data_IF_298471002197
#
_entry.id   IF_298471002197
#
_cell.length_a   1.000
_cell.length_b   1.000
_cell.length_c   1.000
_cell.angle_alpha   90.00
_cell.angle_beta   90.00
_cell.angle_gamma   90.00
#
_symmetry.space_group_name_H-M   'P 1'
#
loop_
_entity.id
_entity.type
_entity.pdbx_description
1 polymer ?
#
# COMPACT_ATOMS: atom_id res chain seq x y z
N UNK A 1 29.14 72.35 -37.19
CA UNK A 1 29.71 71.41 -37.91
C UNK A 1 28.69 71.29 -39.18
N UNK A 2 29.34 71.27 -40.49
CA UNK A 2 29.86 69.97 -41.20
C UNK A 2 29.43 68.56 -40.92
N UNK A 3 28.63 67.93 -41.71
CA UNK A 3 28.67 67.82 -43.27
C UNK A 3 27.86 66.49 -44.03
N UNK A 4 27.49 66.39 -44.58
CA UNK A 4 26.65 66.89 -46.43
C UNK A 4 26.21 65.92 -46.81
N UNK A 5 25.64 66.24 -48.37
CA UNK A 5 25.21 65.60 -49.59
C UNK A 5 23.84 64.10 -49.71
N UNK A 6 23.80 64.67 -50.75
CA UNK A 6 23.21 64.60 -51.87
C UNK A 6 21.72 64.89 -52.22
N UNK A 7 21.54 65.47 -53.52
CA UNK A 7 21.71 65.89 -54.69
C UNK A 7 21.49 64.33 -55.46
N UNK A 8 19.85 64.02 -56.23
CA UNK A 8 19.84 63.85 -57.51
C UNK A 8 18.66 64.05 -57.72
N UNK A 9 17.83 65.38 -58.97
CA UNK A 9 16.75 64.90 -59.38
C UNK A 9 17.07 64.74 -60.85
N UNK A 10 15.83 63.82 -61.48
CA UNK A 10 15.50 63.64 -62.53
C UNK A 10 14.20 63.33 -63.09
N UNK A 11 13.63 64.41 -63.87
CA UNK A 11 12.70 64.44 -64.97
C UNK A 11 11.86 63.36 -65.40
N UNK A 12 10.07 63.08 -65.58
CA UNK A 12 9.86 63.04 -66.45
C UNK A 12 9.90 60.78 -66.25
N UNK A 13 8.24 60.16 -65.89
CA UNK A 13 7.93 60.09 -67.32
C UNK A 13 6.32 59.43 -66.86
N UNK A 14 4.99 60.04 -67.37
CA UNK A 14 3.87 59.62 -67.47
C UNK A 14 4.04 57.74 -67.85
N UNK A 15 3.76 56.98 -67.14
CA UNK A 15 3.31 55.66 -67.44
C UNK A 15 2.21 55.44 -66.62
N UNK A 16 1.14 54.83 -67.64
CA UNK A 16 -0.19 54.35 -66.95
C UNK A 16 -0.37 53.19 -66.42
N UNK A 17 0.01 52.93 -65.17
CA UNK A 17 -0.66 51.35 -64.28
C UNK A 17 -1.96 52.00 -64.25
N UNK A 18 -2.78 51.30 -64.69
CA UNK A 18 -3.78 50.54 -64.72
C UNK A 18 -4.16 50.07 -63.50
N UNK A 19 -3.56 50.36 -61.86
CA UNK A 19 -3.59 49.61 -60.66
C UNK A 19 -5.35 49.74 -60.73
N UNK A 20 -5.77 47.94 -61.09
CA UNK A 20 -6.87 47.86 -60.61
C UNK A 20 -7.36 47.97 -59.13
N UNK A 21 -8.20 49.38 -59.27
CA UNK A 21 -8.87 49.61 -58.10
C UNK A 21 -10.31 48.92 -57.98
N UNK A 22 -10.22 47.70 -57.30
CA UNK A 22 -10.80 47.25 -56.73
C UNK A 22 -11.31 47.52 -55.20
N UNK A 23 -12.19 49.25 -55.53
CA UNK A 23 -12.85 49.60 -54.52
C UNK A 23 -14.10 48.33 -53.98
N UNK A 24 -13.55 47.78 -52.69
CA UNK A 24 -14.71 47.22 -52.03
C UNK A 24 -15.72 48.11 -51.68
N UNK A 25 -17.02 47.77 -51.96
CA UNK A 25 -17.99 48.99 -51.60
C UNK A 25 -18.28 49.16 -50.18
N UNK A 26 -18.49 50.09 -49.83
CA UNK A 26 -19.12 50.23 -48.27
C UNK A 26 -19.96 49.13 -47.83
N UNK A 27 -20.80 48.54 -48.68
CA UNK A 27 -21.52 47.36 -48.54
C UNK A 27 -20.84 46.60 -48.63
N UNK A 28 -19.82 45.94 -49.62
CA UNK A 28 -19.10 44.76 -48.78
C UNK A 28 -18.24 44.24 -48.14
N UNK A 29 -17.82 46.08 -47.21
CA UNK A 29 -16.97 46.53 -46.15
C UNK A 29 -17.79 45.67 -45.08
N UNK A 30 -19.34 46.25 -44.78
CA UNK A 30 -19.93 45.86 -43.88
C UNK A 30 -20.81 44.93 -44.24
N UNK A 31 -20.79 44.58 -44.92
CA UNK A 31 -21.21 42.46 -44.89
C UNK A 31 -20.27 41.90 -44.40
N UNK A 32 -19.11 41.75 -44.57
CA UNK A 32 -17.78 41.33 -44.26
C UNK A 32 -17.65 41.31 -42.59
N UNK A 33 -17.81 42.56 -42.38
CA UNK A 33 -18.06 43.27 -40.83
C UNK A 33 -19.50 42.16 -39.99
N UNK A 34 -20.44 42.15 -40.98
CA UNK A 34 -21.20 41.59 -40.36
C UNK A 34 -20.80 40.50 -40.39
N UNK A 35 -21.22 39.71 -41.00
CA UNK A 35 -20.10 38.04 -41.44
C UNK A 35 -19.14 37.39 -39.62
N UNK A 36 -18.06 38.88 -39.89
CA UNK A 36 -16.94 38.65 -38.91
C UNK A 36 -17.85 38.98 -37.49
N UNK A 37 -18.62 39.51 -37.24
CA UNK A 37 -19.40 39.64 -36.16
C UNK A 37 -19.99 38.22 -36.05
N UNK A 38 -21.46 37.98 -36.36
CA UNK A 38 -21.89 36.97 -36.53
C UNK A 38 -20.90 35.28 -36.23
N UNK A 39 -19.60 35.69 -36.84
CA UNK A 39 -18.49 34.35 -36.71
C UNK A 39 -18.14 34.45 -35.21
N UNK A 40 -18.31 35.60 -34.62
CA UNK A 40 -17.33 36.17 -33.40
C UNK A 40 -18.34 35.70 -32.25
N UNK A 41 -19.69 36.03 -32.53
CA UNK A 41 -20.74 35.93 -31.90
C UNK A 41 -21.00 34.30 -31.18
N UNK A 42 -21.11 33.52 -32.40
CA UNK A 42 -21.26 31.55 -32.29
C UNK A 42 -20.21 31.08 -31.80
N UNK A 43 -18.61 32.10 -31.61
CA UNK A 43 -17.76 31.74 -31.12
C UNK A 43 -17.49 31.69 -29.61
N UNK A 44 -18.12 33.12 -28.96
CA UNK A 44 -18.55 33.77 -28.22
C UNK A 44 -19.56 32.39 -27.34
N UNK A 45 -20.72 32.49 -27.79
CA UNK A 45 -21.87 31.34 -27.26
C UNK A 45 -21.13 29.68 -27.15
N UNK A 46 -20.30 29.62 -28.28
CA UNK A 46 -19.72 28.74 -27.89
C UNK A 46 -18.56 28.08 -26.57
N UNK A 47 -18.11 29.43 -26.24
CA UNK A 47 -16.89 29.24 -25.52
C UNK A 47 -17.59 29.40 -24.14
N UNK A 48 -18.48 30.39 -24.22
CA UNK A 48 -19.72 30.13 -23.06
C UNK A 48 -20.37 28.99 -22.79
N UNK A 49 -20.58 28.07 -23.33
CA UNK A 49 -21.17 26.72 -22.72
C UNK A 49 -20.12 26.29 -22.51
N UNK A 50 -19.12 26.60 -22.93
CA UNK A 50 -17.89 25.24 -22.56
C UNK A 50 -17.10 25.66 -21.40
N UNK A 51 -17.63 27.05 -21.11
CA UNK A 51 -17.33 27.79 -19.50
C UNK A 51 -18.32 27.25 -18.89
N UNK A 52 -19.05 26.63 -18.85
CA UNK A 52 -20.48 26.42 -18.04
C UNK A 52 -19.99 24.32 -17.67
N UNK A 53 -20.21 23.91 -18.60
CA UNK A 53 -19.76 23.00 -19.01
C UNK A 53 -18.19 22.80 -18.27
N UNK A 54 -17.28 23.01 -18.08
CA UNK A 54 -15.93 23.06 -16.88
C UNK A 54 -16.17 23.60 -15.80
N UNK A 55 -17.39 24.05 -15.19
CA UNK A 55 -17.75 24.46 -14.57
C UNK A 55 -18.74 24.15 -13.52
N UNK A 56 -19.14 22.82 -14.20
CA UNK A 56 -20.03 21.91 -13.42
C UNK A 56 -19.04 20.92 -12.99
N UNK A 57 -18.46 20.61 -14.26
CA UNK A 57 -17.13 19.84 -13.92
C UNK A 57 -16.15 20.12 -12.69
N UNK A 58 -16.30 20.95 -12.73
CA UNK A 58 -14.76 21.25 -11.52
C UNK A 58 -16.04 21.39 -10.22
N UNK A 59 -16.91 21.97 -9.71
CA UNK A 59 -17.92 21.50 -8.90
C UNK A 59 -18.12 19.89 -8.78
N UNK A 60 -18.43 19.07 -9.57
CA UNK A 60 -18.12 17.44 -9.35
C UNK A 60 -16.95 17.14 -8.68
N UNK A 61 -15.64 18.07 -9.55
CA UNK A 61 -14.73 16.96 -8.88
C UNK A 61 -14.40 17.70 -7.60
N UNK A 62 -14.78 19.03 -7.13
CA UNK A 62 -14.48 19.42 -6.10
C UNK A 62 -15.08 18.74 -4.88
N UNK A 63 -16.36 18.31 -5.10
CA UNK A 63 -17.28 17.58 -4.18
C UNK A 63 -16.83 15.81 -4.03
N UNK A 64 -16.14 15.68 -4.80
CA UNK A 64 -15.26 14.12 -4.89
C UNK A 64 -14.20 14.29 -4.20
N UNK A 65 -13.68 14.99 -4.56
CA UNK A 65 -11.81 15.79 -3.68
C UNK A 65 -13.12 15.95 -1.57
N UNK A 66 -13.39 16.54 -1.79
CA UNK A 66 -14.44 16.68 -0.06
C UNK A 66 -14.71 15.23 0.85
N UNK A 67 -15.55 14.43 -0.54
CA UNK A 67 -15.97 13.09 -0.35
C UNK A 67 -14.31 11.53 0.16
N UNK A 68 -13.20 11.92 -0.90
CA UNK A 68 -12.66 11.25 -0.60
C UNK A 68 -11.80 11.59 1.04
N UNK A 69 -11.53 13.18 1.03
CA UNK A 69 -10.92 13.67 2.44
C UNK A 69 -11.48 13.40 3.69
N UNK A 70 -13.05 13.56 3.47
CA UNK A 70 -13.47 12.86 4.74
C UNK A 70 -13.68 11.26 4.53
N UNK A 71 -12.92 10.62 3.65
CA UNK A 71 -13.30 8.91 3.93
C UNK A 71 -11.43 8.65 4.15
N UNK A 72 -10.41 9.73 3.86
CA UNK A 72 -9.39 9.26 4.15
C UNK A 72 -9.15 9.39 5.76
N UNK A 73 -10.15 10.94 6.17
CA UNK A 73 -9.56 11.18 7.87
C UNK A 73 -10.84 10.05 8.58
N UNK A 74 -11.87 9.46 8.35
CA UNK A 74 -12.24 8.24 8.64
C UNK A 74 -11.26 7.07 8.82
N UNK A 75 -10.58 6.62 7.35
CA UNK A 75 -9.72 5.70 7.68
C UNK A 75 -8.44 5.59 8.42
N UNK A 76 -7.85 7.17 8.45
CA UNK A 76 -7.01 7.57 9.49
C UNK A 76 -7.49 7.21 10.99
N UNK A 77 -8.54 7.43 11.32
CA UNK A 77 -8.70 7.47 12.49
C UNK A 77 -9.22 6.12 13.08
N UNK A 78 -10.29 4.80 12.13
CA UNK A 78 -10.13 3.67 11.74
C UNK A 78 -8.71 2.89 12.26
N UNK A 79 -8.13 2.87 11.68
CA UNK A 79 -6.25 2.75 11.28
C UNK A 79 -5.41 3.12 13.11
N UNK A 80 -5.72 4.44 13.14
CA UNK A 80 -5.02 4.87 15.32
C UNK A 80 -5.68 3.75 15.94
N UNK A 81 -7.17 4.09 16.27
CA UNK A 81 -8.07 3.28 16.88
C UNK A 81 -7.45 1.76 16.96
N UNK A 82 -7.55 1.17 15.56
CA UNK A 82 -6.98 -0.23 15.20
C UNK A 82 -5.72 -0.87 16.18
N UNK A 83 -4.94 0.52 15.74
CA UNK A 83 -3.28 0.35 15.95
C UNK A 83 -3.15 0.38 18.07
N UNK A 84 -3.80 1.34 18.45
CA UNK A 84 -4.34 2.17 19.67
C UNK A 84 -4.67 0.63 20.35
N UNK A 85 -5.83 -0.46 19.96
CA UNK A 85 -6.31 -1.39 20.53
C UNK A 85 -5.18 -2.38 20.74
N UNK A 86 -4.73 -2.62 19.23
CA UNK A 86 -3.26 -3.89 19.11
C UNK A 86 -2.50 -3.36 20.60
N UNK A 87 -2.02 -2.59 20.17
CA UNK A 87 -0.96 -2.10 21.42
C UNK A 87 -1.74 -2.27 23.00
N UNK A 88 -2.87 -1.75 23.43
CA UNK A 88 -3.31 -1.85 24.60
C UNK A 88 -3.33 -3.82 24.90
N UNK A 89 -4.06 -4.07 23.66
CA UNK A 89 -4.29 -6.06 23.88
C UNK A 89 -2.84 -6.44 23.86
N UNK A 90 -1.72 -5.84 23.14
CA UNK A 90 -0.01 -6.13 23.44
C UNK A 90 0.38 -5.85 24.82
N UNK A 91 0.01 -4.71 25.33
CA UNK A 91 0.64 -4.28 26.62
C UNK A 91 -0.16 -5.35 28.06
N UNK A 92 -1.40 -5.46 27.77
CA UNK A 92 -1.92 -6.60 28.41
C UNK A 92 -1.68 -7.73 28.20
N UNK A 93 -1.07 -8.01 27.21
CA UNK A 93 -0.11 -9.26 27.21
C UNK A 93 1.17 -9.84 27.75
N UNK A 94 1.35 -8.29 27.17
CA UNK A 94 3.17 -8.53 28.22
C UNK A 94 3.25 -8.51 29.41
N UNK A 95 1.77 -8.04 30.31
CA UNK A 95 1.50 -8.12 32.00
C UNK A 95 1.20 -9.32 32.32
N UNK A 96 0.68 -10.75 31.02
CA UNK A 96 0.74 -11.67 31.75
C UNK A 96 1.66 -12.65 31.29
N UNK A 97 2.38 -12.91 30.38
CA UNK A 97 3.67 -13.71 29.65
C UNK A 97 4.65 -14.08 30.88
N UNK A 98 4.66 -15.17 31.27
CA UNK A 98 4.90 -15.84 32.38
C UNK A 98 6.68 -15.89 31.40
N UNK A 99 7.20 -16.46 30.26
CA UNK A 99 7.78 -16.86 29.29
C UNK A 99 7.56 -17.41 28.01
N UNK A 100 8.53 -16.85 27.12
CA UNK A 100 8.31 -17.42 25.61
C UNK A 100 9.63 -18.34 25.32
N UNK A 101 9.65 -18.85 24.61
CA UNK A 101 10.27 -20.01 24.02
C UNK A 101 9.87 -19.64 22.16
N UNK A 102 11.13 -19.95 21.69
CA UNK A 102 11.88 -19.85 20.32
C UNK A 102 12.18 -21.01 19.88
N UNK A 103 11.94 -21.79 19.01
CA UNK A 103 12.11 -23.05 18.10
C UNK A 103 12.25 -22.94 16.72
N UNK A 104 13.67 -22.48 16.37
CA UNK A 104 14.17 -22.01 14.82
C UNK A 104 13.95 -23.47 14.27
N UNK A 105 14.31 -23.80 13.27
CA UNK A 105 14.72 -24.50 12.29
C UNK A 105 16.20 -25.42 12.77
N UNK A 106 17.30 -24.69 13.60
CA UNK A 106 18.14 -25.65 13.75
C UNK A 106 18.05 -25.97 15.01
N UNK A 107 16.55 -25.66 16.02
CA UNK A 107 16.66 -26.92 17.33
C UNK A 107 15.22 -27.34 16.96
N UNK A 108 14.37 -27.02 16.24
CA UNK A 108 13.36 -28.21 16.05
C UNK A 108 13.39 -28.36 14.23
N UNK A 109 13.64 -29.36 13.81
CA UNK A 109 13.72 -29.40 12.62
C UNK A 109 12.66 -29.79 12.00
N UNK A 110 12.10 -29.05 10.86
CA UNK A 110 10.65 -29.68 10.58
C UNK A 110 11.44 -29.64 9.21
N UNK A 111 11.15 -31.53 9.15
CA UNK A 111 11.65 -31.81 7.43
C UNK A 111 10.80 -30.14 6.16
N UNK A 112 11.80 -30.15 5.10
CA UNK A 112 11.35 -29.33 4.25
C UNK A 112 9.74 -29.33 3.63
N UNK A 113 9.12 -28.56 3.74
CA UNK A 113 7.97 -28.31 3.43
C UNK A 113 7.09 -29.44 4.39
N UNK A 114 7.19 -29.80 5.35
CA UNK A 114 6.84 -30.48 6.27
C UNK A 114 6.14 -29.55 7.81
N UNK A 115 5.43 -30.85 8.68
CA UNK A 115 4.96 -29.78 10.17
C UNK A 115 5.46 -31.21 10.81
N UNK A 116 6.29 -32.09 10.32
CA UNK A 116 6.81 -33.20 11.23
C UNK A 116 8.09 -32.99 12.71
N UNK A 117 7.94 -32.93 13.29
CA UNK A 117 8.77 -32.86 14.63
C UNK A 117 9.77 -34.19 14.38
N UNK A 118 11.16 -33.92 14.39
CA UNK A 118 12.09 -34.81 14.55
C UNK A 118 12.62 -35.18 15.64
N UNK A 119 13.73 -35.71 16.59
CA UNK A 119 13.64 -35.87 17.93
C UNK A 119 14.33 -35.14 18.56
N UNK A 120 15.10 -34.35 17.92
CA UNK A 120 15.26 -32.91 18.47
C UNK A 120 14.73 -32.12 18.96
N UNK A 121 13.67 -31.97 18.04
CA UNK A 121 12.27 -31.32 18.44
C UNK A 121 11.79 -31.89 19.82
N UNK A 122 11.33 -32.69 19.82
CA UNK A 122 10.92 -33.78 20.75
C UNK A 122 11.37 -33.44 21.85
N UNK A 123 12.87 -34.13 22.43
CA UNK A 123 13.50 -33.44 23.63
C UNK A 123 13.32 -32.00 23.49
N UNK A 124 13.47 -30.91 22.84
CA UNK A 124 13.40 -29.59 23.10
C UNK A 124 12.23 -29.06 23.55
N UNK A 125 10.88 -30.12 23.53
CA UNK A 125 9.55 -29.90 23.60
C UNK A 125 9.07 -30.67 25.24
N UNK A 126 10.35 -31.60 25.21
CA UNK A 126 9.93 -32.75 26.45
C UNK A 126 10.15 -31.79 27.81
N UNK A 127 11.60 -30.80 27.69
CA UNK A 127 12.11 -29.57 28.43
C UNK A 127 11.19 -28.87 28.40
N UNK A 128 10.40 -28.12 27.84
CA UNK A 128 9.47 -26.79 27.75
C UNK A 128 8.36 -27.19 28.27
N UNK A 129 7.86 -28.37 28.51
CA UNK A 129 6.60 -29.25 29.09
C UNK A 129 7.19 -29.57 30.79
N UNK A 130 8.49 -29.64 30.87
CA UNK A 130 8.59 -29.76 32.00
C UNK A 130 8.68 -28.54 32.93
N UNK A 131 9.10 -26.93 32.49
CA UNK A 131 8.98 -25.69 32.71
C UNK A 131 7.15 -25.76 32.92
N UNK A 132 6.94 -25.92 31.90
CA UNK A 132 4.92 -25.68 32.31
C UNK A 132 4.42 -25.94 33.74
N UNK A 133 4.69 -27.59 33.37
CA UNK A 133 4.62 -28.24 34.84
C UNK A 133 4.85 -27.20 36.41
N UNK A 134 6.36 -27.39 36.02
CA UNK A 134 6.99 -26.62 37.59
C UNK A 134 6.79 -25.34 37.96
N UNK A 135 5.53 -24.83 37.02
CA UNK A 135 5.14 -23.45 37.61
C UNK A 135 4.10 -23.71 38.10
N UNK A 136 3.16 -24.97 38.73
CA UNK A 136 2.39 -25.51 39.58
C UNK A 136 1.07 -24.80 39.60
N UNK A 137 0.99 -23.81 38.67
CA UNK A 137 -0.62 -23.44 38.26
C UNK A 137 -1.40 -23.12 36.84
N UNK A 138 -2.55 -23.21 36.85
CA UNK A 138 -3.00 -22.48 35.43
C UNK A 138 -2.03 -21.99 34.88
N UNK A 139 -2.13 -22.31 33.12
CA UNK A 139 -1.27 -20.90 32.01
C UNK A 139 -2.34 -21.35 30.79
N UNK A 140 -1.87 -20.10 30.31
CA UNK A 140 -2.56 -20.30 28.81
C UNK A 140 -0.89 -20.74 28.23
N UNK A 141 -1.02 -20.97 26.68
CA UNK A 141 -0.40 -21.28 25.78
C UNK A 141 -0.62 -20.88 24.64
N UNK A 142 0.15 -20.06 24.01
CA UNK A 142 -0.10 -19.76 22.66
C UNK A 142 1.25 -19.90 22.04
N UNK A 143 1.02 -21.21 20.62
CA UNK A 143 1.66 -21.42 19.74
C UNK A 143 2.01 -20.49 18.34
N UNK A 144 2.82 -20.25 17.61
CA UNK A 144 2.78 -19.35 16.62
C UNK A 144 3.58 -19.95 16.01
N UNK A 145 3.30 -20.26 14.44
CA UNK A 145 4.05 -21.27 13.46
C UNK A 145 4.59 -20.06 12.27
N UNK A 146 5.82 -19.86 12.05
CA UNK A 146 6.59 -18.71 11.04
C UNK A 146 7.20 -19.88 9.84
N UNK A 147 7.03 -19.37 8.90
CA UNK A 147 7.84 -19.68 7.56
C UNK A 147 9.28 -18.96 7.51
N UNK A 148 9.54 -18.55 5.85
CA UNK A 148 10.19 -17.97 5.53
C UNK A 148 9.52 -18.08 4.36
N UNK A 149 10.17 -16.56 3.08
CA UNK A 149 8.79 -16.44 2.05
C UNK A 149 9.62 -17.16 0.94
N UNK A 150 9.28 -18.49 0.77
CA UNK A 150 9.26 -19.52 0.00
C UNK A 150 8.21 -19.95 -0.08
N UNK A 151 6.90 -19.29 -1.06
CA UNK A 151 5.96 -19.76 -1.70
C UNK A 151 5.00 -18.44 -1.32
N UNK A 152 3.84 -19.04 -1.72
CA UNK A 152 2.68 -17.64 -1.64
C UNK A 152 2.38 -17.61 -0.28
N UNK A 153 1.68 -16.54 0.02
CA UNK A 153 1.15 -16.36 1.54
C UNK A 153 -0.04 -17.70 2.04
N UNK A 154 -0.77 -17.64 1.22
CA UNK A 154 -1.60 -19.18 1.48
C UNK A 154 -0.72 -20.35 1.94
N UNK A 155 0.39 -20.43 1.28
CA UNK A 155 0.96 -21.70 1.34
C UNK A 155 1.58 -21.55 2.48
N UNK A 156 2.32 -20.52 2.79
CA UNK A 156 2.93 -19.93 4.34
C UNK A 156 2.13 -19.86 5.43
N UNK A 157 0.92 -19.46 5.34
CA UNK A 157 0.05 -19.51 6.53
C UNK A 157 -0.61 -20.93 6.67
N UNK A 158 -0.63 -21.47 5.43
CA UNK A 158 -1.11 -23.08 6.36
C UNK A 158 0.01 -24.05 6.68
N UNK A 159 1.40 -24.08 6.35
CA UNK A 159 2.74 -24.41 7.01
C UNK A 159 2.66 -24.35 8.41
N UNK A 160 2.65 -22.96 8.23
CA UNK A 160 2.80 -22.29 9.92
C UNK A 160 1.76 -23.02 11.07
N UNK A 161 0.50 -22.84 10.45
CA UNK A 161 -0.42 -23.52 10.97
C UNK A 161 -0.74 -24.94 11.44
N UNK A 162 0.02 -25.64 10.42
CA UNK A 162 0.13 -27.13 10.80
C UNK A 162 1.46 -27.44 11.57
N UNK A 163 2.75 -26.13 11.55
CA UNK A 163 3.98 -26.77 12.17
C UNK A 163 3.37 -26.41 13.84
N UNK A 164 2.40 -24.99 13.76
CA UNK A 164 2.08 -24.65 15.43
C UNK A 164 0.86 -25.94 16.08
N UNK A 165 0.36 -26.74 15.02
CA UNK A 165 -1.03 -27.68 15.53
C UNK A 165 -0.04 -29.09 15.82
N UNK A 166 1.23 -29.12 15.34
CA UNK A 166 2.02 -30.35 15.74
C UNK A 166 2.54 -30.00 16.60
N UNK A 167 3.07 -29.01 17.06
CA UNK A 167 3.92 -28.74 18.48
C UNK A 167 2.66 -28.91 19.59
N UNK A 168 1.22 -28.24 19.48
CA UNK A 168 -0.04 -28.37 20.25
C UNK A 168 0.20 -29.98 20.53
N UNK A 169 -0.62 -30.57 19.28
CA UNK A 169 -0.39 -32.52 19.75
C UNK A 169 0.54 -33.43 20.31
N UNK A 170 1.83 -33.02 19.70
CA UNK A 170 2.61 -33.09 20.74
C UNK A 170 2.69 -32.96 22.51
N UNK A 171 2.47 -31.68 22.86
CA UNK A 171 2.44 -31.34 24.17
C UNK A 171 1.51 -31.93 24.76
N UNK A 172 0.00 -32.12 24.11
CA UNK A 172 -1.07 -32.40 24.30
C UNK A 172 -1.13 -34.31 24.81
N UNK A 173 -0.24 -34.83 23.64
CA UNK A 173 -0.36 -36.28 23.69
C UNK A 173 0.31 -36.52 24.84
N UNK A 174 2.00 -36.08 24.58
CA UNK A 174 3.13 -36.63 25.66
C UNK A 174 2.71 -36.21 26.73
N UNK A 175 2.44 -35.11 26.84
CA UNK A 175 2.24 -34.37 28.62
C UNK A 175 1.29 -34.15 29.03
N UNK A 176 0.20 -34.35 28.45
CA UNK A 176 -0.81 -34.57 28.67
C UNK A 176 -1.21 -32.81 28.74
N UNK A 177 -1.14 -31.73 28.76
CA UNK A 177 -1.01 -30.18 28.64
C UNK A 177 -2.16 -30.24 27.84
N UNK A 178 -3.47 -29.98 28.39
CA UNK A 178 -4.77 -29.33 28.36
C UNK A 178 -4.96 -28.30 27.04
N UNK A 179 -5.61 -29.26 25.76
CA UNK A 179 -5.86 -28.61 24.48
C UNK A 179 -6.88 -27.31 24.55
N UNK A 180 -7.36 -27.16 25.60
CA UNK A 180 -8.46 -25.86 25.56
C UNK A 180 -7.72 -24.77 26.32
N UNK A 181 -6.41 -25.26 26.82
CA UNK A 181 -5.38 -23.54 27.15
C UNK A 181 -4.12 -23.64 26.25
N UNK A 182 -4.45 -24.22 25.28
CA UNK A 182 -3.11 -24.17 23.84
C UNK A 182 -3.93 -23.70 22.59
N UNK A 183 -3.94 -22.39 22.03
CA UNK A 183 -4.43 -22.06 21.21
C UNK A 183 -2.78 -21.85 20.37
N UNK A 184 -3.08 -22.16 18.84
CA UNK A 184 -2.29 -21.78 17.57
C UNK A 184 -2.84 -21.01 16.54
N UNK A 185 -1.40 -19.91 16.37
CA UNK A 185 -1.50 -19.14 15.72
C UNK A 185 -0.74 -19.10 14.33
N UNK A 186 -0.86 -18.99 13.11
CA UNK A 186 0.32 -19.33 11.89
C UNK A 186 0.48 -17.85 11.64
N UNK A 187 1.14 -17.28 11.09
CA UNK A 187 1.63 -15.44 10.87
C UNK A 187 2.63 -15.50 9.46
N UNK A 188 2.29 -16.95 8.73
CA UNK A 188 3.44 -17.33 7.52
C UNK A 188 4.95 -16.32 7.69
N UNK A 189 4.81 -15.75 6.90
CA UNK A 189 6.56 -15.53 6.67
C UNK A 189 5.98 -13.67 6.93
N UNK A 190 5.09 -12.98 7.25
CA UNK A 190 4.82 -11.49 7.92
C UNK A 190 5.34 -10.93 8.63
N UNK A 191 5.77 -12.31 9.48
CA UNK A 191 6.87 -11.48 10.89
C UNK A 191 7.87 -12.46 10.73
N UNK A 192 8.93 -11.81 9.77
CA UNK A 192 10.24 -12.41 9.99
C UNK A 192 11.29 -11.65 11.25
N UNK A 193 11.77 -12.83 11.63
CA UNK A 193 13.16 -11.98 12.64
C UNK A 193 14.78 -11.75 12.22
N UNK A 194 14.93 -12.13 10.67
CA UNK A 194 16.36 -11.89 10.09
C UNK A 194 15.64 -11.64 8.31
N UNK A 195 16.73 -11.07 7.94
CA UNK A 195 16.33 -11.02 5.85
C UNK A 195 16.39 -12.06 5.43
N UNK A 196 15.19 -12.53 4.78
CA UNK A 196 14.91 -13.59 4.04
C UNK A 196 16.20 -14.37 2.63
N UNK A 197 17.29 -13.04 2.96
CA UNK A 197 18.12 -12.89 2.20
C UNK A 197 18.96 -14.19 1.56
N UNK A 198 19.10 -14.85 2.93
CA UNK A 198 20.35 -15.77 3.09
C UNK A 198 19.72 -16.94 3.40
N UNK A 199 20.31 -18.19 3.28
CA UNK A 199 19.71 -19.00 3.99
C UNK A 199 19.51 -19.37 5.17
N UNK A 200 20.26 -18.92 5.92
CA UNK A 200 20.36 -18.32 7.66
C UNK A 200 19.39 -17.73 8.15
N UNK A 201 19.10 -16.77 7.20
CA UNK A 201 18.16 -15.83 7.38
C UNK A 201 16.68 -16.42 7.32
N UNK A 202 16.68 -17.36 6.43
CA UNK A 202 15.78 -18.30 5.78
C UNK A 202 15.21 -18.81 6.99
N UNK A 203 16.76 -19.68 7.76
CA UNK A 203 16.48 -20.84 9.03
C UNK A 203 15.96 -20.01 10.15
N UNK A 204 16.31 -19.26 10.64
CA UNK A 204 15.85 -18.30 11.55
C UNK A 204 14.14 -17.75 11.59
N UNK A 205 13.71 -17.46 10.35
CA UNK A 205 12.45 -17.16 9.89
C UNK A 205 11.45 -18.62 9.99
N UNK A 206 11.86 -19.82 9.59
CA UNK A 206 11.43 -20.73 9.81
C UNK A 206 11.47 -21.51 11.39
N UNK A 207 10.49 -21.04 12.56
CA UNK A 207 10.62 -21.19 13.33
C UNK A 207 8.98 -21.23 13.87
N UNK A 208 8.84 -22.05 15.40
CA UNK A 208 8.00 -21.86 16.28
C UNK A 208 8.50 -21.18 17.55
N UNK A 209 7.29 -20.54 17.88
CA UNK A 209 6.91 -19.51 19.42
C UNK A 209 6.51 -20.08 19.84
N UNK A 210 6.48 -20.43 21.08
CA UNK A 210 5.74 -20.88 22.08
C UNK A 210 5.79 -19.84 22.63
N UNK A 211 4.22 -19.39 23.84
CA UNK A 211 3.94 -18.21 24.48
C UNK A 211 3.33 -18.58 26.00
N UNK A 212 3.78 -18.75 26.75
CA UNK A 212 3.38 -19.05 28.06
C UNK A 212 2.58 -18.07 29.01
N UNK A 213 1.35 -17.67 29.06
CA UNK A 213 0.61 -16.80 29.82
C UNK A 213 -0.37 -17.36 31.39
N UNK A 214 -0.47 -16.39 32.11
CA UNK A 214 -1.31 -15.75 32.96
C UNK A 214 -2.41 -15.79 32.67
#
# INVERSE_FOLDING_TARGET
>A
MKRSTRLLGILGLASAAAIGLGCATTKDVDQRIAEAQSKTDKKIESVETQVEDLQEKQKATDGKLEQQDKKIEELSQSASEALKRAQEAGVLAKGKVVFEQTFTEDRIRFRVSSAQLDDKAKETLDEFAVKVRDLKRPVWIEIQGHTDNTGTEEINDQLGAKRAESVRLYLARKHQLPIPRMTTISYGDTLPVEPNKSSKGRAANRRVVVVVME
#
